data_IF_712197406754
#
_entry.id   IF_712197406754
#
_cell.length_a   1.000
_cell.length_b   1.000
_cell.length_c   1.000
_cell.angle_alpha   90.00
_cell.angle_beta   90.00
_cell.angle_gamma   90.00
#
_symmetry.space_group_name_H-M   'P 1'
#
loop_
_entity.id
_entity.type
_entity.pdbx_description
1 polymer ?
#
# COMPACT_ATOMS: atom_id res chain seq x y z
N UNK A 1 -34.55 15.42 -37.83
CA UNK A 1 -35.15 14.45 -37.38
C UNK A 1 -35.15 13.93 -36.20
N UNK A 2 -36.43 14.88 -35.07
CA UNK A 2 -37.28 14.56 -35.22
C UNK A 2 -37.85 13.24 -34.64
N UNK A 3 -38.23 12.86 -32.73
CA UNK A 3 -39.30 12.61 -32.38
C UNK A 3 -39.49 11.50 -32.68
N UNK A 4 -40.30 10.43 -31.42
CA UNK A 4 -41.02 10.05 -30.38
C UNK A 4 -40.98 9.57 -29.10
N UNK A 5 -41.36 9.62 -28.07
CA UNK A 5 -41.33 8.59 -27.25
C UNK A 5 -42.62 7.77 -26.80
N UNK A 6 -42.16 6.52 -25.81
CA UNK A 6 -42.94 6.19 -25.82
C UNK A 6 -43.26 5.52 -23.65
N UNK A 7 -44.12 6.34 -23.56
CA UNK A 7 -44.86 6.20 -22.37
C UNK A 7 -45.64 5.26 -21.74
N UNK A 8 -45.41 5.07 -20.53
CA UNK A 8 -47.15 4.60 -19.40
C UNK A 8 -46.87 2.87 -19.42
N UNK A 9 -46.76 2.21 -18.36
CA UNK A 9 -47.89 1.66 -17.73
C UNK A 9 -47.85 1.71 -15.57
N UNK A 10 -48.37 2.47 -15.35
CA UNK A 10 -48.44 2.37 -13.56
C UNK A 10 -49.82 1.45 -13.65
N UNK A 11 -49.88 0.10 -12.71
CA UNK A 11 -50.50 -0.35 -12.12
C UNK A 11 -50.45 -0.08 -11.01
N UNK A 12 -51.65 0.70 -10.02
CA UNK A 12 -52.17 0.47 -9.01
C UNK A 12 -53.25 -0.73 -8.54
N UNK A 13 -52.63 -1.47 -7.88
CA UNK A 13 -54.10 -2.26 -7.00
C UNK A 13 -54.13 -1.95 -5.34
N UNK A 14 -55.14 -1.37 -5.39
CA UNK A 14 -56.07 -1.25 -4.01
C UNK A 14 -57.09 -2.72 -4.19
N UNK A 15 -57.12 -3.08 -2.75
CA UNK A 15 -58.05 -3.68 -2.18
C UNK A 15 -57.81 -3.35 -0.16
N UNK A 16 -59.44 -2.90 -0.21
CA UNK A 16 -59.21 -2.45 1.28
C UNK A 16 -59.74 -3.49 2.26
N UNK A 17 -59.57 -3.45 3.94
CA UNK A 17 -60.06 -4.32 4.80
C UNK A 17 -59.65 -4.82 5.75
N UNK A 18 -59.96 -5.25 6.96
CA UNK A 18 -60.64 -5.08 8.16
C UNK A 18 -59.97 -3.57 8.66
N UNK A 19 -60.99 -3.00 9.90
CA UNK A 19 -60.95 -2.29 11.09
C UNK A 19 -60.93 -3.34 12.14
N UNK A 20 -60.31 -3.72 13.13
CA UNK A 20 -60.85 -4.09 14.69
C UNK A 20 -59.86 -3.77 15.84
N UNK A 21 -60.39 -2.44 16.22
CA UNK A 21 -59.99 -2.05 17.64
C UNK A 21 -60.08 -3.17 18.45
N UNK A 22 -59.02 -3.49 18.85
CA UNK A 22 -59.02 -4.51 20.33
C UNK A 22 -57.69 -3.67 21.17
N UNK A 23 -58.18 -3.02 22.45
CA UNK A 23 -57.18 -3.11 23.33
C UNK A 23 -56.30 -3.77 23.98
N UNK A 24 -55.12 -4.05 22.74
CA UNK A 24 -54.19 -5.29 24.00
C UNK A 24 -53.07 -4.39 24.21
N UNK A 25 -53.01 -4.46 26.06
CA UNK A 25 -51.78 -3.81 26.57
C UNK A 25 -50.73 -4.77 25.95
N UNK A 26 -49.60 -4.23 25.28
CA UNK A 26 -48.27 -4.82 25.05
C UNK A 26 -47.54 -3.68 25.96
N UNK A 27 -47.27 -4.62 27.29
CA UNK A 27 -45.87 -4.38 28.28
C UNK A 27 -44.51 -4.04 26.89
N UNK A 28 -43.83 -3.14 27.34
CA UNK A 28 -43.00 -2.93 26.48
C UNK A 28 -41.89 -3.38 26.97
N UNK A 29 -41.26 -4.09 26.26
CA UNK A 29 -40.09 -4.68 26.55
C UNK A 29 -38.90 -4.11 26.77
N UNK A 30 -38.05 -4.28 27.60
CA UNK A 30 -36.40 -3.24 27.57
C UNK A 30 -35.84 -3.68 26.28
N UNK A 31 -36.25 -2.42 25.88
CA UNK A 31 -34.72 -2.24 24.92
C UNK A 31 -33.24 -3.06 25.16
N UNK A 32 -33.01 -4.31 24.56
CA UNK A 32 -31.74 -4.74 24.75
C UNK A 32 -31.17 -3.43 24.18
N UNK A 33 -29.94 -3.20 24.81
CA UNK A 33 -29.02 -2.58 24.40
C UNK A 33 -27.85 -3.08 23.50
N UNK A 34 -27.64 -3.14 22.04
CA UNK A 34 -26.85 -3.72 21.01
C UNK A 34 -25.08 -2.76 21.72
N UNK A 35 -24.72 -3.77 22.65
CA UNK A 35 -23.44 -3.37 22.81
C UNK A 35 -22.78 -3.33 21.87
N UNK A 36 -22.13 -2.27 21.73
CA UNK A 36 -21.32 -1.71 20.43
C UNK A 36 -19.95 -2.50 20.27
N UNK A 37 -20.13 -3.71 19.60
CA UNK A 37 -18.58 -4.42 19.31
C UNK A 37 -17.46 -3.56 19.71
N UNK A 38 -16.44 -3.95 20.46
CA UNK A 38 -15.09 -2.89 20.35
C UNK A 38 -14.71 -2.82 18.67
N UNK A 39 -14.43 -1.48 18.03
CA UNK A 39 -13.16 -1.32 17.25
C UNK A 39 -12.65 -2.04 16.83
N UNK A 40 -11.83 -3.12 16.44
CA UNK A 40 -11.12 -3.77 16.09
C UNK A 40 -9.84 -2.95 15.79
N UNK A 41 -8.97 -2.46 16.72
CA UNK A 41 -7.57 -1.71 16.33
C UNK A 41 -6.94 -2.22 15.24
N UNK A 42 -7.15 -1.25 14.09
CA UNK A 42 -5.99 -1.65 13.03
C UNK A 42 -4.39 -2.02 13.54
N UNK A 43 -3.49 -3.12 13.41
CA UNK A 43 -2.92 -3.68 13.40
C UNK A 43 -1.57 -2.64 12.65
N UNK A 44 -0.41 -2.64 13.23
CA UNK A 44 0.34 -1.72 12.25
C UNK A 44 0.51 -2.08 11.34
N UNK A 45 0.64 -1.69 10.10
CA UNK A 45 1.54 -2.59 8.72
C UNK A 45 2.84 -2.02 8.25
N UNK A 46 3.28 -3.45 8.20
CA UNK A 46 4.79 -2.98 7.49
C UNK A 46 4.39 -3.29 5.77
N UNK A 47 4.74 -1.98 5.19
CA UNK A 47 4.02 -1.90 3.92
C UNK A 47 5.57 -2.05 3.15
N UNK A 48 5.50 -2.87 1.93
CA UNK A 48 7.10 -3.45 1.49
C UNK A 48 6.19 -2.40 -0.11
N UNK A 49 7.28 -1.48 -0.71
CA UNK A 49 7.34 -0.35 -1.61
C UNK A 49 8.21 -0.09 -2.86
N UNK A 50 8.23 -1.40 -3.98
CA UNK A 50 9.01 -1.17 -4.75
C UNK A 50 8.51 -1.60 -6.27
N UNK A 51 9.51 -2.69 -7.27
CA UNK A 51 8.84 -2.68 -8.05
C UNK A 51 8.81 -3.68 -8.33
N UNK A 52 9.05 -4.75 -9.26
CA UNK A 52 9.02 -6.33 -10.18
C UNK A 52 9.40 -7.28 -8.81
N UNK A 53 10.77 -6.72 -7.85
CA UNK A 53 11.12 -7.70 -6.97
C UNK A 53 10.32 -7.71 -5.50
N UNK A 54 9.90 -6.42 -5.72
CA UNK A 54 8.64 -6.26 -4.50
C UNK A 54 6.73 -7.19 -4.94
N UNK A 55 6.95 -6.52 -5.96
CA UNK A 55 5.94 -7.42 -6.48
C UNK A 55 5.64 -8.96 -6.62
N UNK A 56 6.68 -9.84 -6.82
CA UNK A 56 7.08 -10.92 -7.01
C UNK A 56 6.86 -11.57 -8.43
N UNK A 57 7.58 -10.77 -9.44
CA UNK A 57 7.44 -11.19 -11.04
C UNK A 57 8.20 -12.68 -11.12
N UNK A 58 7.09 -13.21 -11.85
CA UNK A 58 7.18 -14.61 -11.75
C UNK A 58 7.47 -15.94 -10.75
N UNK A 59 6.83 -15.30 -9.71
CA UNK A 59 6.30 -16.57 -9.10
C UNK A 59 4.72 -16.07 -8.23
N UNK A 60 4.62 -17.14 -7.51
CA UNK A 60 2.90 -16.68 -7.53
C UNK A 60 3.25 -16.00 -6.49
N UNK A 61 1.95 -15.20 -5.84
CA UNK A 61 1.42 -14.46 -4.59
C UNK A 61 2.00 -14.64 -3.28
N UNK A 62 1.78 -15.60 -3.20
CA UNK A 62 2.44 -16.41 -1.66
C UNK A 62 3.69 -16.62 -1.41
N UNK A 63 4.88 -16.83 -2.84
CA UNK A 63 6.07 -16.82 -2.68
C UNK A 63 6.98 -15.95 -3.10
N UNK A 64 6.01 -14.57 -3.19
CA UNK A 64 7.01 -13.20 -2.89
C UNK A 64 7.65 -12.68 -2.10
N UNK A 65 8.72 -12.33 -1.56
CA UNK A 65 9.20 -12.28 -0.41
C UNK A 65 8.58 -11.07 0.48
N UNK A 66 7.53 -10.33 0.33
CA UNK A 66 6.97 -9.79 1.25
C UNK A 66 5.75 -10.79 1.94
N UNK A 67 5.12 -11.78 1.32
CA UNK A 67 4.20 -13.02 1.52
C UNK A 67 5.31 -13.78 2.41
N UNK A 68 6.53 -13.97 2.11
CA UNK A 68 7.43 -14.77 3.06
C UNK A 68 7.24 -14.09 4.27
N UNK A 69 7.88 -13.21 4.32
CA UNK A 69 8.05 -12.23 5.62
C UNK A 69 6.77 -11.84 6.59
N UNK A 70 5.43 -12.05 5.54
CA UNK A 70 4.36 -12.17 6.33
C UNK A 70 4.33 -13.19 7.10
N UNK A 71 4.34 -14.51 6.16
CA UNK A 71 4.35 -15.94 7.50
C UNK A 71 5.24 -15.84 8.32
N UNK A 72 6.56 -15.10 8.02
CA UNK A 72 7.15 -15.30 8.99
C UNK A 72 7.17 -14.48 10.04
N UNK A 73 6.42 -13.28 10.07
CA UNK A 73 6.22 -12.32 11.26
C UNK A 73 4.30 -12.88 11.85
N UNK A 74 3.72 -13.58 11.14
CA UNK A 74 2.67 -14.39 11.98
C UNK A 74 3.31 -15.54 12.60
N UNK A 75 4.17 -16.37 12.48
CA UNK A 75 4.62 -17.38 13.46
C UNK A 75 5.69 -16.85 14.16
N UNK A 76 5.73 -15.56 14.51
CA UNK A 76 6.80 -14.96 15.67
C UNK A 76 5.72 -14.19 16.21
N UNK A 77 4.40 -14.28 15.81
CA UNK A 77 3.17 -13.77 16.81
C UNK A 77 3.60 -11.95 16.92
N UNK A 78 4.01 -11.69 15.72
CA UNK A 78 4.51 -9.92 15.82
C UNK A 78 3.08 -9.73 15.34
N UNK A 79 3.05 -8.09 15.90
CA UNK A 79 1.60 -7.48 15.62
C UNK A 79 1.16 -6.76 14.49
N UNK A 80 1.81 -7.30 13.33
CA UNK A 80 2.23 -6.84 12.44
C UNK A 80 1.21 -7.09 10.88
N UNK A 81 1.02 -6.44 10.50
CA UNK A 81 0.09 -6.77 8.99
C UNK A 81 1.22 -6.55 7.95
N UNK A 82 1.38 -7.42 7.08
CA UNK A 82 2.51 -6.90 5.67
C UNK A 82 1.20 -6.83 4.41
N UNK A 83 1.67 -5.66 4.00
CA UNK A 83 0.99 -5.18 2.56
C UNK A 83 2.00 -5.12 1.80
N UNK A 84 1.92 -5.98 0.59
CA UNK A 84 2.96 -5.96 -1.20
C UNK A 84 2.34 -4.62 -1.50
N UNK A 85 2.72 -3.37 -2.09
CA UNK A 85 2.45 -2.86 -2.89
C UNK A 85 3.69 -2.48 -3.94
N UNK A 86 4.06 -3.67 -4.32
CA UNK A 86 5.18 -3.93 -5.43
C UNK A 86 4.75 -3.26 -6.86
N UNK A 87 5.40 -2.47 -7.56
CA UNK A 87 4.16 -2.64 -8.74
C UNK A 87 5.47 -3.05 -9.82
N UNK A 88 5.34 -3.87 -10.58
CA UNK A 88 6.60 -4.29 -11.72
C UNK A 88 7.02 -3.47 -12.86
N UNK A 89 8.28 -3.02 -12.94
CA UNK A 89 8.66 -2.05 -13.86
C UNK A 89 8.83 -0.41 -13.33
N UNK A 90 8.44 -0.55 -12.39
CA UNK A 90 7.90 1.01 -11.79
C UNK A 90 9.39 1.67 -11.49
N UNK A 91 10.01 2.78 -11.66
CA UNK A 91 11.21 3.53 -11.94
C UNK A 91 11.18 4.42 -10.23
N UNK A 92 11.84 5.08 -9.72
CA UNK A 92 12.03 5.87 -8.96
C UNK A 92 11.04 7.13 -8.82
N UNK A 93 10.85 7.67 -10.30
CA UNK A 93 9.75 8.79 -10.53
C UNK A 93 7.82 8.13 -10.17
N UNK A 94 8.22 6.85 -11.11
CA UNK A 94 6.97 6.16 -10.75
C UNK A 94 6.33 6.30 -9.47
N UNK A 95 7.09 5.18 -8.46
CA UNK A 95 7.11 5.38 -7.23
C UNK A 95 6.60 6.71 -6.26
N UNK A 96 7.42 7.55 -6.61
CA UNK A 96 7.28 8.66 -6.33
C UNK A 96 6.01 9.36 -6.77
N UNK A 97 5.44 9.09 -7.95
CA UNK A 97 4.28 9.55 -7.97
C UNK A 97 2.53 9.08 -7.35
N UNK A 98 2.76 8.04 -7.01
CA UNK A 98 2.03 7.21 -6.35
C UNK A 98 1.88 7.07 -4.99
N UNK A 99 2.84 7.60 -3.82
CA UNK A 99 3.25 7.16 -2.69
C UNK A 99 2.35 8.05 -2.04
N UNK A 100 1.51 9.23 -2.32
CA UNK A 100 0.71 9.69 -1.31
C UNK A 100 -0.56 8.95 -1.34
N UNK A 101 -1.29 8.47 -2.30
CA UNK A 101 -2.26 7.58 -2.21
C UNK A 101 -1.85 5.88 -1.62
N UNK A 102 -0.54 5.58 -1.87
CA UNK A 102 -0.27 4.07 -1.44
C UNK A 102 -0.41 4.86 0.11
N UNK A 103 0.19 5.73 1.13
CA UNK A 103 0.69 5.76 2.49
C UNK A 103 -0.94 6.41 3.19
N UNK A 104 -1.77 7.09 2.16
CA UNK A 104 -3.32 7.12 2.67
C UNK A 104 -4.59 6.01 2.66
N UNK A 105 -4.09 4.95 2.16
CA UNK A 105 -4.83 3.69 2.75
C UNK A 105 -4.61 3.17 4.34
N UNK A 106 -4.13 3.16 4.72
CA UNK A 106 -3.64 2.47 6.03
C UNK A 106 -2.20 3.01 6.87
N UNK A 107 -2.42 2.95 8.08
CA UNK A 107 -1.09 2.85 9.06
C UNK A 107 0.06 2.32 8.95
N UNK A 108 1.35 3.11 8.42
CA UNK A 108 2.19 2.70 7.75
C UNK A 108 3.63 2.63 9.03
N UNK A 109 4.03 1.64 9.40
CA UNK A 109 4.85 1.57 10.83
C UNK A 109 6.92 1.27 10.76
N UNK A 110 6.13 0.36 9.41
CA UNK A 110 7.53 -0.08 8.66
C UNK A 110 7.30 0.77 7.02
N UNK A 111 8.20 0.98 6.37
CA UNK A 111 8.17 1.11 5.09
C UNK A 111 9.34 0.76 4.43
N UNK A 112 9.38 -0.30 3.66
CA UNK A 112 10.28 -0.93 3.21
C UNK A 112 10.60 -0.21 1.45
N UNK A 113 11.47 0.66 1.36
CA UNK A 113 11.79 0.98 0.09
C UNK A 113 12.63 0.50 -0.97
N UNK A 114 12.03 -0.16 -1.82
CA UNK A 114 13.00 -1.02 -2.87
C UNK A 114 12.44 -0.77 -4.12
N UNK A 115 13.10 0.68 -4.97
CA UNK A 115 13.14 1.14 -6.09
C UNK A 115 14.61 1.69 -6.72
N UNK A 116 14.60 1.74 -8.04
CA UNK A 116 16.01 2.12 -8.59
C UNK A 116 16.41 1.27 -9.67
N UNK A 117 16.07 0.24 -9.48
CA UNK A 117 16.53 -1.09 -10.19
C UNK A 117 16.43 -1.19 -11.72
N UNK A 118 15.28 -0.66 -11.97
CA UNK A 118 14.80 0.06 -13.68
C UNK A 118 15.46 1.13 -13.67
N UNK A 119 15.60 2.38 -12.75
CA UNK A 119 16.45 3.56 -13.24
C UNK A 119 17.74 3.34 -13.39
N UNK A 120 18.45 2.66 -13.24
CA UNK A 120 19.53 1.53 -12.94
C UNK A 120 19.88 1.12 -14.00
N UNK A 121 18.98 0.04 -14.68
CA UNK A 121 18.84 -1.09 -15.78
C UNK A 121 18.61 -0.33 -17.47
N UNK A 122 18.08 0.84 -17.02
CA UNK A 122 17.61 1.78 -18.09
C UNK A 122 18.79 2.83 -18.42
N UNK A 123 19.61 3.15 -17.87
CA UNK A 123 20.93 4.15 -17.45
C UNK A 123 20.22 5.59 -17.78
N UNK A 124 19.40 6.00 -16.79
CA UNK A 124 18.38 7.23 -16.19
C UNK A 124 19.79 7.88 -15.50
N UNK A 125 19.75 9.06 -15.63
CA UNK A 125 20.63 9.56 -14.47
C UNK A 125 20.77 9.52 -13.03
N UNK A 126 21.64 9.43 -12.60
CA UNK A 126 21.74 8.58 -10.92
C UNK A 126 21.12 10.22 -10.09
N UNK A 127 21.64 10.95 -10.46
CA UNK A 127 21.02 12.62 -10.01
C UNK A 127 19.21 12.39 -9.90
N UNK A 128 18.58 12.06 -10.96
CA UNK A 128 16.88 11.85 -10.68
C UNK A 128 16.93 10.54 -10.16
N UNK A 129 17.07 9.45 -9.99
CA UNK A 129 17.45 8.69 -9.08
C UNK A 129 17.24 8.94 -7.75
N UNK A 130 18.21 9.51 -7.28
CA UNK A 130 18.71 10.27 -5.87
C UNK A 130 17.94 11.00 -5.37
N UNK A 131 17.37 12.16 -5.99
CA UNK A 131 16.36 13.09 -6.23
C UNK A 131 14.91 12.37 -6.18
N UNK A 132 14.58 11.05 -6.44
CA UNK A 132 13.10 10.40 -6.54
C UNK A 132 13.43 9.69 -5.01
N UNK A 133 14.34 9.34 -4.80
CA UNK A 133 14.47 8.46 -3.60
C UNK A 133 14.21 9.39 -2.27
N UNK A 134 15.19 10.27 -2.49
CA UNK A 134 15.08 11.85 -1.34
C UNK A 134 13.41 12.18 -1.28
N UNK A 135 13.18 12.23 -2.66
CA UNK A 135 11.89 12.95 -2.21
C UNK A 135 10.12 11.68 -1.66
N UNK A 136 10.54 10.74 -2.03
CA UNK A 136 10.07 9.72 -1.66
C UNK A 136 10.15 9.64 -0.20
N UNK A 137 11.84 9.68 0.92
CA UNK A 137 11.63 9.51 1.79
C UNK A 137 10.79 10.84 2.81
N UNK A 138 11.53 11.81 2.36
CA UNK A 138 10.87 13.35 2.61
C UNK A 138 9.60 12.84 3.15
N UNK A 139 8.61 11.86 1.83
CA UNK A 139 7.20 12.42 2.10
C UNK A 139 6.66 11.49 3.17
N UNK A 140 7.69 9.89 3.14
CA UNK A 140 6.76 9.02 3.98
C UNK A 140 7.08 9.94 5.69
N UNK A 141 8.49 10.87 5.58
CA UNK A 141 8.93 11.61 7.11
C UNK A 141 7.88 12.71 7.18
N UNK A 142 7.40 13.06 6.30
CA UNK A 142 6.14 14.30 6.42
C UNK A 142 4.54 13.64 7.00
N UNK A 143 3.90 12.71 5.95
CA UNK A 143 2.93 11.82 6.64
C UNK A 143 2.86 10.88 7.59
N UNK A 144 3.75 10.09 7.44
CA UNK A 144 3.85 9.47 8.76
C UNK A 144 4.84 9.84 9.55
N UNK A 145 5.14 10.30 10.40
CA UNK A 145 6.53 10.76 11.14
C UNK A 145 7.00 9.83 11.82
N UNK A 146 6.34 8.64 12.27
CA UNK A 146 6.43 7.15 13.15
C UNK A 146 6.93 6.19 12.43
N UNK A 147 6.92 6.11 11.01
CA UNK A 147 7.05 5.65 10.65
C UNK A 147 8.96 4.94 10.19
N UNK A 148 9.20 3.72 10.48
CA UNK A 148 11.00 3.09 10.27
C UNK A 148 10.60 2.90 8.66
N UNK A 149 11.99 3.80 8.33
CA UNK A 149 12.14 3.51 6.62
C UNK A 149 13.27 2.90 6.93
N UNK A 150 13.22 1.30 6.31
CA UNK A 150 14.04 0.38 5.97
C UNK A 150 14.65 0.52 4.02
N UNK A 151 15.53 1.15 4.01
CA UNK A 151 15.91 1.32 2.37
C UNK A 151 16.68 -0.06 1.74
N UNK A 152 16.34 -0.64 0.85
CA UNK A 152 16.66 -1.82 0.21
C UNK A 152 17.76 -1.12 -0.88
N UNK A 153 19.03 -1.65 -0.80
CA UNK A 153 20.16 -1.32 -1.14
C UNK A 153 20.56 -2.21 -2.98
N UNK A 154 20.35 -1.89 -3.82
CA UNK A 154 20.23 -2.47 -5.37
C UNK A 154 22.04 -1.85 -5.89
N UNK A 155 22.05 -3.11 -6.68
CA UNK A 155 23.46 -3.12 -7.53
C UNK A 155 22.73 -3.26 -8.76
N UNK A 156 23.86 -2.90 -9.82
CA UNK A 156 23.81 -3.18 -11.40
C UNK A 156 24.72 -3.77 -12.12
N UNK A 157 24.31 -4.71 -13.13
CA UNK A 157 26.19 -5.21 -13.43
C UNK A 157 27.10 -4.40 -14.19
N UNK A 158 27.94 -4.65 -13.97
CA UNK A 158 29.46 -4.06 -14.23
C UNK A 158 29.66 -3.20 -15.36
N UNK A 159 28.75 -4.25 -16.43
CA UNK A 159 29.00 -4.30 -17.93
C UNK A 159 28.32 -2.26 -18.32
N UNK A 160 27.45 -2.09 -17.93
CA UNK A 160 26.78 -0.94 -17.52
C UNK A 160 27.77 0.33 -17.69
N UNK A 161 29.31 0.03 -17.20
CA UNK A 161 29.80 1.50 -16.94
C UNK A 161 30.48 0.66 -15.42
N UNK A 162 31.70 0.70 -14.87
CA UNK A 162 31.70 0.37 -13.44
C UNK A 162 31.68 1.69 -12.88
N UNK A 163 31.76 2.66 -13.44
CA UNK A 163 31.75 4.38 -12.43
C UNK A 163 29.92 3.95 -12.25
N UNK A 164 29.31 3.87 -13.01
CA UNK A 164 28.18 4.08 -13.11
C UNK A 164 27.40 3.04 -11.88
N UNK A 165 28.40 1.89 -11.89
CA UNK A 165 27.50 0.71 -10.91
C UNK A 165 28.38 1.06 -9.43
N UNK A 166 29.19 1.48 -9.78
CA UNK A 166 30.22 1.44 -8.71
C UNK A 166 29.32 3.53 -7.79
N UNK A 167 29.27 3.98 -8.42
CA UNK A 167 28.22 5.10 -8.29
C UNK A 167 26.36 4.79 -7.73
N UNK A 168 25.79 4.03 -8.81
CA UNK A 168 24.30 3.69 -7.96
C UNK A 168 24.49 2.49 -7.14
N UNK A 169 26.02 1.66 -6.76
CA UNK A 169 25.70 1.19 -5.41
C UNK A 169 25.62 2.29 -4.11
N UNK A 170 26.72 3.31 -4.23
CA UNK A 170 27.00 4.20 -3.41
C UNK A 170 25.89 5.03 -3.30
N UNK A 171 24.97 5.29 -4.12
CA UNK A 171 23.86 6.10 -3.79
C UNK A 171 22.88 5.68 -2.28
N UNK A 172 22.60 4.44 -2.26
CA UNK A 172 21.92 4.04 -1.36
C UNK A 172 22.57 4.20 -0.02
N UNK A 173 23.79 3.73 0.51
CA UNK A 173 24.54 3.96 1.08
C UNK A 173 24.56 5.78 1.66
N UNK A 174 24.76 6.74 1.03
CA UNK A 174 24.22 7.26 1.31
C UNK A 174 23.14 8.22 1.85
N UNK A 175 22.23 7.99 0.82
CA UNK A 175 20.85 8.02 1.44
C UNK A 175 20.45 7.71 2.56
N UNK A 176 20.89 6.32 2.89
CA UNK A 176 20.99 5.59 4.32
C UNK A 176 21.48 6.30 4.85
N UNK A 177 22.39 6.76 4.92
CA UNK A 177 23.44 8.08 5.92
C UNK A 177 23.07 9.21 6.62
N UNK A 178 22.94 9.92 5.02
CA UNK A 178 22.05 11.19 5.84
C UNK A 178 21.00 11.18 6.29
N UNK A 179 19.94 10.28 5.50
CA UNK A 179 18.94 10.21 6.14
C UNK A 179 18.44 9.37 7.79
N UNK A 180 19.73 8.44 8.20
CA UNK A 180 19.65 7.78 9.39
C UNK A 180 18.75 6.97 9.05
N UNK A 181 18.80 6.02 7.43
CA UNK A 181 17.69 4.72 7.52
C UNK A 181 18.58 3.44 7.84
N UNK A 182 17.94 2.52 8.16
CA UNK A 182 18.22 0.85 8.32
C UNK A 182 18.55 0.76 6.90
N UNK A 183 19.53 -0.11 6.49
CA UNK A 183 19.89 0.42 4.70
C UNK A 183 20.21 -1.58 5.00
N UNK A 184 19.16 -2.50 4.14
CA UNK A 184 19.48 -3.64 3.67
C UNK A 184 21.00 -3.17 2.53
N UNK A 185 22.08 -3.74 2.54
CA UNK A 185 23.12 -2.87 1.39
C UNK A 185 22.97 -3.79 0.05
N UNK A 186 22.26 -4.61 -0.02
CA UNK A 186 22.10 -5.51 -1.23
C UNK A 186 20.73 -6.42 -0.95
N UNK A 187 20.10 -6.29 -1.75
CA UNK A 187 18.59 -6.91 -1.67
C UNK A 187 19.29 -7.53 -3.33
N UNK A 188 19.17 -7.39 -4.65
CA UNK A 188 19.71 -7.64 -5.94
C UNK A 188 20.28 -7.23 -6.37
#
# INVERSE_FOLDING_TARGET
MKYLPGSVLLLALLAAGCHSDTPATTAAAPAAATAEAPAAKSQPTILFFGDSITAGLGVDPDEAYPALIGTKVDSLHLPYTVVNAGLSGETTAGGRSRLHWVLSRQPVHVFVLELGGNDGLRGLPLADTRKNLQAIIDTVRQESPHTKIVLAGMQIPPNMGPAYAAEFKQLYADLATKNKLTLIPFLL
#
